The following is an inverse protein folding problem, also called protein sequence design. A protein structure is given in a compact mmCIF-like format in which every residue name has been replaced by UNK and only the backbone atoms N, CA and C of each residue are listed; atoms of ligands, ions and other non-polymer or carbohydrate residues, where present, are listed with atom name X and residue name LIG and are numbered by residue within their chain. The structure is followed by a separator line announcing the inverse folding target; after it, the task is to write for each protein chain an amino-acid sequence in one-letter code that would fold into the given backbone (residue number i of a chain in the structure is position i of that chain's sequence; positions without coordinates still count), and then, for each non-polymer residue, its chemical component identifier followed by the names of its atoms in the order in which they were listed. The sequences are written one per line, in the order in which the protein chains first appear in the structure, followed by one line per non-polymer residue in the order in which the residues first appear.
data_IF_690653266404
#
_entry.id   IF_690653266404
#
_cell.length_a   1.000
_cell.length_b   1.000
_cell.length_c   1.000
_cell.angle_alpha   90.00
_cell.angle_beta   90.00
_cell.angle_gamma   90.00
#
_symmetry.space_group_name_H-M   'P 1'
#
loop_
_entity.id
_entity.type
_entity.pdbx_description
1 polymer ?
#
# COMPACT_ATOMS: atom_id res chain seq x y z
N UNK A 1 -13.60 -10.06 -11.41
CA UNK A 1 -12.91 -9.36 -11.45
C UNK A 1 -11.63 -9.72 -10.39
N UNK A 2 -10.27 -9.67 -10.36
CA UNK A 2 -9.38 -10.00 -9.41
C UNK A 2 -8.62 -8.80 -8.90
N UNK A 3 -9.73 -9.34 -7.39
CA UNK A 3 -8.93 -7.94 -6.24
C UNK A 3 -7.09 -8.15 -6.23
N UNK A 4 -6.24 -7.15 -5.85
CA UNK A 4 -5.19 -7.31 -5.64
C UNK A 4 -5.38 -6.71 -3.78
N UNK A 5 -4.38 -7.43 -3.88
CA UNK A 5 -3.81 -7.31 -1.80
C UNK A 5 -3.31 -5.67 -1.69
N UNK A 6 -3.04 -4.96 -1.05
CA UNK A 6 -3.48 -3.37 -0.45
C UNK A 6 -2.59 -3.28 0.32
N UNK A 7 -0.80 -2.94 0.03
CA UNK A 7 0.31 -3.11 0.89
C UNK A 7 0.40 -1.74 1.77
N UNK A 8 1.03 -1.96 2.78
CA UNK A 8 0.42 -1.07 3.60
C UNK A 8 2.35 0.03 3.97
N UNK A 9 3.05 0.05 3.30
CA UNK A 9 4.30 0.84 3.72
C UNK A 9 4.81 1.79 2.59
N UNK A 10 5.26 2.70 3.49
CA UNK A 10 5.85 4.23 2.98
C UNK A 10 6.98 3.79 2.42
N UNK A 11 7.81 4.10 1.25
CA UNK A 11 8.92 4.31 0.63
C UNK A 11 10.16 3.90 0.72
N UNK A 12 10.47 2.53 0.86
CA UNK A 12 11.81 1.75 1.03
C UNK A 12 12.64 2.00 -0.25
N UNK A 13 13.47 2.32 -0.77
CA UNK A 13 14.44 2.13 -1.92
C UNK A 13 14.66 0.96 -2.62
N UNK A 14 13.62 -0.26 -2.71
CA UNK A 14 13.79 -0.88 -4.06
C UNK A 14 12.85 -1.16 -5.10
N UNK A 15 12.82 -1.07 -5.88
CA UNK A 15 11.90 -1.15 -7.27
C UNK A 15 10.54 -2.11 -7.32
N UNK A 16 10.42 -2.97 -6.54
CA UNK A 16 10.17 -4.21 -6.20
C UNK A 16 9.06 -4.03 -5.10
N UNK A 17 8.69 -2.64 -4.50
CA UNK A 17 8.39 -2.62 -3.18
C UNK A 17 7.17 -2.83 -2.33
N UNK A 18 6.86 -4.34 -2.27
CA UNK A 18 6.07 -4.57 -1.45
C UNK A 18 6.49 -5.74 0.09
N UNK A 19 7.97 -5.31 0.18
CA UNK A 19 8.71 -7.13 0.80
C UNK A 19 8.31 -6.85 2.30
N UNK A 20 7.85 -5.79 3.29
CA UNK A 20 7.53 -5.68 4.57
C UNK A 20 6.57 -6.55 5.10
N UNK A 21 5.50 -6.13 4.69
CA UNK A 21 4.06 -6.91 4.96
C UNK A 21 3.23 -8.12 4.02
N UNK A 22 4.28 -8.63 2.54
CA UNK A 22 4.35 -9.68 2.25
C UNK A 22 5.18 -10.92 3.16
N UNK A 23 6.59 -10.10 3.77
CA UNK A 23 7.42 -11.14 4.49
C UNK A 23 6.72 -11.26 5.54
N UNK A 24 6.15 -10.43 6.29
CA UNK A 24 4.80 -10.96 7.62
C UNK A 24 3.93 -11.68 7.49
N UNK A 25 2.93 -11.41 6.54
CA UNK A 25 2.35 -12.54 5.92
C UNK A 25 2.96 -13.86 5.68
N UNK A 26 3.80 -13.79 4.63
CA UNK A 26 4.51 -15.56 4.45
C UNK A 26 4.88 -15.75 5.30
N UNK A 27 5.19 -14.89 6.63
CA UNK A 27 6.18 -15.42 8.11
C UNK A 27 5.25 -16.37 9.18
N UNK A 28 4.07 -15.06 8.81
CA UNK A 28 2.97 -15.43 9.72
C UNK A 28 1.95 -16.78 9.12
N UNK A 29 2.19 -17.33 7.81
CA UNK A 29 1.91 -18.52 6.87
C UNK A 29 2.31 -19.71 7.14
N UNK A 30 3.93 -19.53 7.56
CA UNK A 30 4.69 -20.40 7.64
C UNK A 30 4.54 -21.32 9.30
N UNK A 31 4.99 -20.13 10.17
CA UNK A 31 4.64 -20.12 11.43
C UNK A 31 3.07 -20.96 11.64
N UNK A 32 2.22 -20.79 11.52
CA UNK A 32 1.21 -21.70 11.83
C UNK A 32 0.81 -22.66 10.73
N UNK A 33 1.41 -23.01 9.33
CA UNK A 33 1.65 -24.06 8.64
C UNK A 33 0.35 -24.12 7.45
N UNK A 34 0.07 -22.15 7.22
CA UNK A 34 -0.70 -22.08 6.38
C UNK A 34 -0.26 -22.42 5.11
N UNK A 35 -1.22 -22.71 3.88
CA UNK A 35 -0.92 -22.22 2.41
C UNK A 35 -0.39 -20.84 2.47
N UNK A 36 0.42 -20.70 1.65
CA UNK A 36 1.08 -19.43 1.39
C UNK A 36 0.11 -18.56 0.20
N UNK A 37 -0.31 -17.19 0.88
CA UNK A 37 -1.20 -16.35 0.43
C UNK A 37 -0.40 -15.38 -0.84
N UNK A 38 -0.22 -16.23 -1.86
CA UNK A 38 0.35 -15.53 -3.36
C UNK A 38 -0.80 -14.33 -4.02
N UNK A 39 -0.81 -13.58 -3.57
CA UNK A 39 -1.83 -12.39 -4.18
C UNK A 39 -1.00 -11.28 -4.86
N UNK A 40 -0.57 -10.62 -5.86
CA UNK A 40 -0.54 -9.15 -6.61
C UNK A 40 -0.41 -8.35 -5.20
N UNK A 41 0.04 -7.70 -5.23
CA UNK A 41 0.63 -6.30 -3.96
C UNK A 41 0.65 -5.12 -4.97
N UNK A 42 -0.32 -4.05 -4.41
CA UNK A 42 -0.14 -2.57 -4.86
C UNK A 42 0.90 -1.80 -3.97
N UNK A 43 1.81 -1.22 -4.25
CA UNK A 43 2.40 0.04 -3.51
C UNK A 43 2.37 1.15 -3.71
N UNK A 44 1.06 1.42 -2.85
CA UNK A 44 0.60 3.34 -2.74
C UNK A 44 1.58 4.02 -3.04
N UNK A 45 2.77 4.10 -2.25
CA UNK A 45 3.74 4.67 -2.40
C UNK A 45 4.46 5.11 -4.26
N UNK A 46 4.46 3.85 -5.09
CA UNK A 46 4.53 3.87 -6.11
C UNK A 46 3.37 4.46 -7.11
N UNK A 47 2.38 4.23 -6.72
CA UNK A 47 0.95 4.73 -7.31
C UNK A 47 1.16 6.14 -7.00
N UNK A 48 1.43 6.98 -5.54
CA UNK A 48 1.46 8.09 -5.66
C UNK A 48 2.31 9.02 -6.17
N UNK A 49 3.53 8.12 -6.75
CA UNK A 49 4.37 9.04 -7.61
C UNK A 49 4.26 8.70 -9.17
N UNK A 50 3.37 7.64 -9.48
CA UNK A 50 3.13 7.54 -10.74
C UNK A 50 2.28 8.42 -11.23
N UNK A 51 0.93 8.82 -10.15
CA UNK A 51 -0.38 9.11 -10.73
C UNK A 51 -0.33 10.84 -10.40
N UNK A 52 0.71 11.20 -9.25
CA UNK A 52 0.40 12.77 -8.71
C UNK A 52 1.79 13.16 -8.55
N UNK A 53 2.78 12.59 -9.10
CA UNK A 53 4.20 12.93 -8.62
C UNK A 53 4.22 13.72 -7.48
N UNK A 54 4.14 12.85 -6.50
CA UNK A 54 4.22 12.78 -4.70
C UNK A 54 5.93 12.70 -4.65
N UNK A 55 6.27 13.86 -3.87
CA UNK A 55 7.81 13.86 -3.20
C UNK A 55 7.43 15.04 -1.82
N UNK A 56 8.08 14.82 -0.83
CA UNK A 56 8.54 13.01 -0.44
C UNK A 56 7.06 12.35 -0.30
N UNK A 57 7.54 10.97 -0.21
CA UNK A 57 6.32 10.05 -0.36
C UNK A 57 5.93 8.89 1.06
N UNK A 58 5.89 9.68 2.17
CA UNK A 58 5.69 9.28 3.13
C UNK A 58 4.17 9.25 3.30
N UNK A 59 2.89 8.22 4.16
CA UNK A 59 1.99 7.92 3.99
C UNK A 59 1.07 9.20 4.57
N UNK A 60 1.49 10.02 5.25
CA UNK A 60 1.37 11.52 6.09
C UNK A 60 1.40 12.36 4.86
N UNK A 61 2.26 12.40 4.24
CA UNK A 61 2.71 13.49 3.23
C UNK A 61 1.39 13.10 1.57
N UNK A 62 1.09 11.60 1.31
CA UNK A 62 0.57 11.36 0.56
C UNK A 62 -0.80 11.85 1.14
N UNK A 63 -1.14 11.71 1.94
CA UNK A 63 -2.70 11.42 2.97
C UNK A 63 -3.03 12.98 2.62
N UNK A 64 -2.32 13.47 3.38
CA UNK A 64 -1.92 15.17 3.66
C UNK A 64 -2.48 15.90 2.02
N UNK A 65 -1.91 15.55 1.15
CA UNK A 65 -2.45 16.23 -0.63
C UNK A 65 -3.22 15.18 -0.84
N UNK A 66 -4.01 14.29 -0.82
CA UNK A 66 -5.09 13.98 -0.98
C UNK A 66 -6.26 13.95 -0.20
N UNK A 67 -5.95 14.78 0.68
CA UNK A 67 -7.01 15.29 1.96
C UNK A 67 -7.64 13.90 2.26
N UNK A 68 -7.23 12.57 2.80
CA UNK A 68 -7.05 11.86 3.17
C UNK A 68 -6.91 11.64 4.55
N UNK A 69 -7.96 11.40 5.74
CA UNK A 69 -7.82 11.20 6.95
C UNK A 69 -7.17 9.71 7.53
N UNK A 70 -6.13 10.71 8.80
CA UNK A 70 -5.00 9.51 8.70
C UNK A 70 -4.53 9.67 10.41
N UNK A 71 -5.20 8.43 11.58
CA UNK A 71 -4.49 8.45 12.49
C UNK A 71 -3.12 7.46 12.56
N UNK A 72 -2.25 7.97 12.25
CA UNK A 72 -0.56 7.48 11.84
C UNK A 72 -0.62 6.69 13.14
N UNK A 73 -0.04 5.84 12.73
CA UNK A 73 0.24 4.14 13.69
C UNK A 73 -0.92 3.41 14.28
N UNK A 74 -1.76 3.58 13.38
CA UNK A 74 -2.76 3.03 13.77
C UNK A 74 -2.96 2.24 12.50
N UNK A 75 -2.70 0.81 12.79
CA UNK A 75 -2.78 -0.30 11.73
C UNK A 75 -3.81 -0.20 11.09
N UNK A 76 -5.07 -0.18 11.06
CA UNK A 76 -6.33 0.13 10.90
C UNK A 76 -6.72 1.53 10.09
N UNK A 77 -5.94 2.44 10.56
CA UNK A 77 -6.26 3.95 10.11
C UNK A 77 -5.41 3.79 8.89
N UNK A 78 -3.90 3.78 9.05
CA UNK A 78 -3.10 3.04 7.72
C UNK A 78 -3.98 2.39 6.95
N UNK A 79 -4.23 0.83 7.58
CA UNK A 79 -5.02 -0.18 6.84
C UNK A 79 -5.96 0.81 5.46
N UNK A 80 -7.02 1.74 6.03
CA UNK A 80 -7.72 2.27 5.33
C UNK A 80 -7.28 3.48 4.28
N UNK A 81 -6.27 4.19 4.96
CA UNK A 81 -5.67 5.37 4.01
C UNK A 81 -4.26 4.62 2.71
N UNK A 82 -4.03 3.64 2.52
CA UNK A 82 -3.41 2.84 1.47
C UNK A 82 -4.67 2.38 0.74
N UNK A 83 -6.18 2.07 1.10
CA UNK A 83 -7.32 1.30 0.75
C UNK A 83 -7.71 2.98 -0.57
N UNK A 84 -8.05 4.12 0.16
CA UNK A 84 -8.22 5.34 -0.33
C UNK A 84 -7.37 6.02 -1.12
N UNK A 85 -6.02 5.66 -1.38
CA UNK A 85 -4.79 6.10 -1.99
C UNK A 85 -5.33 5.40 -3.26
N UNK A 86 -5.23 3.95 -3.23
CA UNK A 86 -5.61 2.95 -4.57
C UNK A 86 -6.86 3.69 -5.11
N UNK A 87 -7.80 3.67 -4.79
CA UNK A 87 -9.39 4.50 -5.06
C UNK A 87 -9.69 5.43 -5.84
N UNK A 88 -8.62 6.47 -5.52
CA UNK A 88 -8.09 7.97 -5.59
C UNK A 88 -7.68 7.46 -7.09
N UNK A 89 -6.57 6.96 -6.91
CA UNK A 89 -5.51 6.41 -7.89
C UNK A 89 -6.46 5.82 -9.40
N UNK A 90 -7.21 4.89 -9.02
CA UNK A 90 -8.73 4.89 -10.03
C UNK A 90 -9.02 5.44 -10.60
N UNK A 91 -9.98 6.68 -9.79
CA UNK A 91 -10.65 7.59 -9.88
C UNK A 91 -9.85 8.10 -10.91
N UNK A 92 -8.63 8.52 -10.83
CA UNK A 92 -8.20 9.44 -11.70
C UNK A 92 -7.07 8.59 -13.09
N UNK A 93 -7.65 7.38 -13.29
CA UNK A 93 -7.33 6.49 -14.07
C UNK A 93 -6.29 5.72 -14.30
N UNK A 94 -5.62 5.52 -13.51
CA UNK A 94 -4.64 4.88 -12.76
C UNK A 94 -5.21 2.80 -12.97
N UNK A 95 -4.36 2.11 -13.52
CA UNK A 95 -4.52 0.92 -13.48
C UNK A 95 -3.61 -0.03 -13.06
N UNK A 96 -3.74 -1.12 -12.58
CA UNK A 96 -2.78 -1.75 -11.73
C UNK A 96 -2.13 -3.12 -12.85
#
# INVERSE_FOLDING_TARGET
MRFAAIDFETASHRRDNAPFDNSVLASCCRTYQLPDIRRPFVCTVRVAREVWNIRPTRLPDVCTRLNIPLRHHQADSDAEACARIVMAAERAGWVP
#
